data_IF_633890862212
#
_entry.id   IF_633890862212
#
_cell.length_a   1.000
_cell.length_b   1.000
_cell.length_c   1.000
_cell.angle_alpha   90.00
_cell.angle_beta   90.00
_cell.angle_gamma   90.00
#
_symmetry.space_group_name_H-M   'P 1'
#
loop_
_entity.id
_entity.type
_entity.pdbx_description
1 polymer ?
#
# COMPACT_ATOMS: atom_id res chain seq x y z
N UNK A 1 30.26 1.59 -2.60
CA UNK A 1 28.84 1.09 -3.01
C UNK A 1 27.57 1.65 -1.92
N UNK A 2 26.46 1.80 -2.61
CA UNK A 2 25.43 2.31 -1.69
C UNK A 2 24.65 1.18 -0.24
N UNK A 3 25.68 -0.13 -0.44
CA UNK A 3 25.48 -0.70 1.20
C UNK A 3 26.70 -0.10 2.23
N UNK A 4 27.70 0.35 1.69
CA UNK A 4 28.94 0.50 2.75
C UNK A 4 28.44 1.13 3.98
N UNK A 5 27.59 2.41 4.06
CA UNK A 5 27.44 2.85 4.82
C UNK A 5 26.37 2.47 6.12
N UNK A 6 25.81 1.07 5.45
CA UNK A 6 25.24 0.66 6.55
C UNK A 6 25.15 -0.80 7.21
N UNK A 7 24.82 -0.67 8.42
CA UNK A 7 25.49 -2.42 9.25
C UNK A 7 24.79 -3.13 8.65
N UNK A 8 23.31 -3.18 7.99
CA UNK A 8 22.42 -4.05 7.26
C UNK A 8 22.61 -4.70 5.87
N UNK A 9 22.77 -6.06 5.47
CA UNK A 9 23.14 -6.63 4.81
C UNK A 9 22.11 -6.69 3.61
N UNK A 10 21.19 -6.97 4.62
CA UNK A 10 19.69 -6.98 3.26
C UNK A 10 19.21 -5.41 2.62
N UNK A 11 19.30 -5.77 1.17
CA UNK A 11 19.03 -5.01 0.44
C UNK A 11 18.32 -5.40 -0.36
N UNK A 12 16.47 -4.26 -0.31
CA UNK A 12 15.56 -4.41 -1.84
C UNK A 12 16.08 -3.79 -2.84
N UNK A 13 15.63 -4.59 -4.03
CA UNK A 13 16.42 -4.26 -5.64
C UNK A 13 15.14 -3.98 -5.97
N UNK A 14 14.00 -4.08 -5.73
CA UNK A 14 12.88 -3.81 -6.50
C UNK A 14 12.69 -4.64 -7.63
N UNK A 15 12.31 -4.26 -8.90
CA UNK A 15 11.55 -5.46 -9.50
C UNK A 15 10.42 -5.40 -9.84
N UNK A 16 9.40 -4.38 -9.34
CA UNK A 16 7.99 -4.09 -9.57
C UNK A 16 7.69 -3.72 -10.72
N UNK A 17 5.86 -4.03 -11.24
CA UNK A 17 5.38 -2.93 -11.83
C UNK A 17 6.40 -3.21 -13.64
N UNK A 18 7.03 -4.41 -13.84
CA UNK A 18 7.70 -3.82 -15.06
C UNK A 18 6.64 -4.63 -16.09
N UNK A 19 5.48 -3.57 -16.53
CA UNK A 19 4.67 -4.11 -17.38
C UNK A 19 5.29 -4.88 -18.84
N UNK A 20 6.31 -3.51 -19.38
CA UNK A 20 6.93 -3.48 -20.36
C UNK A 20 7.82 -4.74 -20.76
N UNK A 21 8.12 -5.64 -19.83
CA UNK A 21 9.45 -6.41 -20.05
C UNK A 21 9.12 -7.29 -20.71
N UNK A 22 10.39 -7.48 -21.65
CA UNK A 22 10.60 -7.91 -22.66
C UNK A 22 10.10 -7.64 -23.77
N UNK A 23 9.33 -6.10 -24.26
CA UNK A 23 9.05 -5.22 -25.62
C UNK A 23 10.21 -4.18 -25.88
N UNK A 24 9.66 -3.30 -26.74
CA UNK A 24 10.62 -2.39 -26.90
C UNK A 24 11.51 -2.69 -27.54
N UNK A 25 12.34 -1.40 -27.31
CA UNK A 25 13.89 -2.03 -27.74
C UNK A 25 14.64 -3.32 -27.17
N UNK A 26 14.19 -4.01 -26.46
CA UNK A 26 14.38 -5.22 -26.16
C UNK A 26 13.98 -6.29 -26.91
N UNK A 27 12.55 -6.44 -27.08
CA UNK A 27 12.24 -7.41 -28.49
C UNK A 27 13.11 -7.20 -29.42
N UNK A 28 13.08 -5.72 -29.94
CA UNK A 28 14.18 -5.32 -31.38
C UNK A 28 15.67 -5.94 -31.65
N UNK A 29 16.14 -5.87 -30.51
CA UNK A 29 17.54 -6.78 -30.24
C UNK A 29 17.75 -8.09 -30.12
N UNK A 30 16.73 -8.77 -29.19
CA UNK A 30 17.16 -9.83 -28.50
C UNK A 30 15.66 -10.71 -29.40
N UNK A 31 14.73 -10.75 -30.14
CA UNK A 31 13.84 -11.33 -30.80
C UNK A 31 12.13 -11.35 -28.77
N UNK A 32 11.92 -12.29 -29.35
CA UNK A 32 10.58 -12.82 -28.59
C UNK A 32 11.22 -13.71 -27.28
N UNK A 33 11.11 -12.88 -25.93
CA UNK A 33 11.60 -13.84 -24.88
C UNK A 33 10.17 -13.53 -23.72
N UNK A 34 9.75 -14.74 -23.42
CA UNK A 34 8.88 -14.81 -22.28
C UNK A 34 9.58 -13.63 -20.72
N UNK A 35 8.49 -13.36 -20.29
CA UNK A 35 8.92 -12.19 -19.05
C UNK A 35 9.64 -13.07 -18.09
N UNK A 36 8.75 -14.61 -17.92
CA UNK A 36 9.34 -15.54 -17.13
C UNK A 36 11.03 -15.81 -17.35
N UNK A 37 11.39 -16.37 -18.88
CA UNK A 37 12.85 -16.10 -18.67
C UNK A 37 13.48 -14.81 -18.92
N UNK A 38 13.18 -13.74 -18.86
CA UNK A 38 13.82 -12.26 -18.62
C UNK A 38 14.21 -12.29 -17.31
N UNK A 39 13.07 -12.72 -16.47
CA UNK A 39 13.34 -12.46 -15.20
C UNK A 39 14.31 -13.56 -14.57
N UNK A 40 14.33 -14.68 -14.84
CA UNK A 40 14.86 -15.79 -14.16
C UNK A 40 16.48 -15.36 -14.59
N UNK A 41 16.69 -14.92 -15.57
CA UNK A 41 18.20 -14.68 -16.24
C UNK A 41 18.75 -13.78 -15.29
N UNK A 42 18.16 -12.39 -15.44
CA UNK A 42 18.07 -10.75 -14.55
C UNK A 42 18.47 -11.76 -12.97
N UNK A 43 17.63 -12.14 -12.80
CA UNK A 43 17.50 -12.53 -11.23
C UNK A 43 18.59 -13.26 -10.78
N UNK A 44 19.56 -14.15 -11.38
CA UNK A 44 20.39 -14.90 -11.53
C UNK A 44 21.74 -14.22 -11.22
N UNK A 45 21.90 -13.14 -12.24
CA UNK A 45 23.09 -12.30 -12.56
C UNK A 45 23.49 -11.61 -11.25
N UNK A 46 22.22 -10.89 -10.85
CA UNK A 46 21.94 -9.64 -9.24
C UNK A 46 21.96 -10.75 -8.29
N UNK A 47 21.59 -12.00 -8.09
CA UNK A 47 22.07 -12.78 -7.28
C UNK A 47 23.33 -13.41 -7.09
N UNK A 48 24.09 -13.50 -7.84
CA UNK A 48 25.48 -13.71 -8.46
C UNK A 48 26.30 -12.51 -7.62
N UNK A 49 26.11 -11.45 -7.92
CA UNK A 49 26.57 -10.31 -7.22
C UNK A 49 26.44 -9.77 -6.34
N UNK A 50 24.73 -10.12 -5.97
CA UNK A 50 24.95 -9.97 -4.21
C UNK A 50 25.21 -10.99 -3.65
N UNK A 51 25.33 -12.22 -3.63
CA UNK A 51 26.28 -13.37 -3.49
C UNK A 51 27.92 -12.87 -2.93
N UNK A 52 28.45 -12.20 -3.62
CA UNK A 52 29.55 -11.83 -4.18
C UNK A 52 29.72 -10.79 -3.38
N UNK A 53 29.03 -9.89 -3.02
CA UNK A 53 29.01 -8.60 -2.29
C UNK A 53 28.31 -9.13 -1.11
N UNK A 54 28.10 -10.20 -0.53
CA UNK A 54 27.83 -10.59 1.07
C UNK A 54 26.74 -9.97 1.39
N UNK A 55 25.57 -9.88 0.66
CA UNK A 55 24.42 -9.36 0.39
C UNK A 55 23.50 -10.25 0.59
N UNK A 56 22.04 -9.73 1.37
CA UNK A 56 20.70 -10.64 1.81
C UNK A 56 20.21 -9.90 0.65
N UNK A 57 19.60 -10.22 -0.76
CA UNK A 57 18.59 -9.32 -1.55
C UNK A 57 17.09 -9.71 -1.33
N UNK A 58 16.45 -8.81 -1.99
CA UNK A 58 14.76 -9.10 -1.29
C UNK A 58 13.81 -8.02 -2.70
N UNK A 59 13.17 -8.54 -3.45
CA UNK A 59 11.98 -7.62 -4.32
C UNK A 59 10.73 -8.09 -4.30
N UNK A 60 10.41 -7.21 -4.58
CA UNK A 60 8.88 -7.23 -5.27
C UNK A 60 8.74 -8.56 -5.43
N UNK A 61 6.97 -9.04 -5.37
CA UNK A 61 6.97 -10.51 -5.60
C UNK A 61 5.66 -10.11 -6.60
N UNK A 62 5.51 -9.49 -6.84
CA UNK A 62 4.03 -8.95 -8.06
C UNK A 62 4.26 -9.33 -9.38
N UNK A 63 5.40 -9.21 -9.70
CA UNK A 63 5.89 -10.30 -11.46
C UNK A 63 5.85 -11.91 -11.15
N UNK A 64 6.25 -12.02 -10.21
CA UNK A 64 6.04 -13.64 -9.94
C UNK A 64 4.62 -14.25 -10.13
N UNK A 65 3.71 -12.88 -9.22
CA UNK A 65 2.15 -13.63 -9.01
C UNK A 65 1.79 -13.11 -10.80
N UNK A 66 2.23 -12.17 -11.08
CA UNK A 66 1.43 -11.74 -12.37
C UNK A 66 1.89 -12.88 -13.62
N UNK A 67 3.06 -13.18 -13.29
CA UNK A 67 3.47 -14.59 -14.32
C UNK A 67 2.66 -15.99 -14.48
N UNK A 68 1.69 -16.01 -13.07
CA UNK A 68 0.64 -17.43 -13.24
C UNK A 68 -0.59 -16.66 -12.99
N UNK A 69 -1.16 -15.51 -12.75
CA UNK A 69 -2.01 -15.04 -12.87
C UNK A 69 -2.90 -15.13 -14.16
N UNK A 70 -4.24 -15.94 -14.69
CA UNK A 70 -4.71 -15.88 -15.85
C UNK A 70 -4.66 -14.56 -16.47
N UNK A 71 -5.19 -13.18 -15.75
CA UNK A 71 -5.00 -12.08 -16.36
C UNK A 71 -4.28 -11.44 -16.56
N UNK A 72 -2.77 -11.50 -16.07
CA UNK A 72 -1.92 -11.33 -15.97
C UNK A 72 -1.70 -9.99 -14.52
N UNK A 73 -2.75 -10.23 -14.08
CA UNK A 73 -2.57 -9.19 -12.65
C UNK A 73 -2.04 -9.82 -11.36
N UNK A 74 -1.62 -8.72 -10.37
CA UNK A 74 -1.16 -9.39 -9.35
C UNK A 74 -2.24 -9.97 -8.32
N UNK A 75 -3.29 -9.46 -8.35
CA UNK A 75 -4.38 -9.86 -7.07
C UNK A 75 -5.33 -10.96 -7.94
N UNK A 76 -4.99 -11.46 -9.18
CA UNK A 76 -6.31 -12.00 -9.85
C UNK A 76 -5.83 -13.83 -10.00
N UNK A 77 -4.77 -13.55 -9.30
CA UNK A 77 -4.37 -15.33 -8.60
C UNK A 77 -5.58 -16.04 -8.01
N UNK A 78 -6.50 -17.08 -8.29
CA UNK A 78 -7.58 -17.56 -7.65
C UNK A 78 -6.93 -18.45 -5.96
N UNK A 79 -7.39 -17.78 -5.08
CA UNK A 79 -7.01 -18.28 -3.97
C UNK A 79 -7.05 -19.59 -3.60
N UNK A 80 -5.68 -19.40 -2.59
CA UNK A 80 -5.04 -21.18 -2.60
C UNK A 80 -4.66 -21.58 -3.69
N UNK A 81 -4.39 -21.21 -4.65
CA UNK A 81 -3.77 -21.90 -6.24
C UNK A 81 -2.11 -22.58 -5.30
N UNK A 82 -2.00 -23.74 -6.00
CA UNK A 82 -1.38 -24.94 -6.36
C UNK A 82 -0.49 -24.03 -7.04
N UNK A 83 1.26 -23.44 -6.84
CA UNK A 83 1.96 -22.76 -7.68
C UNK A 83 3.30 -23.78 -7.07
N UNK A 84 3.39 -24.92 -7.37
CA UNK A 84 4.66 -25.64 -7.24
C UNK A 84 5.22 -25.86 -8.44
N UNK A 85 4.45 -25.80 -9.55
CA UNK A 85 5.23 -25.93 -10.49
C UNK A 85 5.04 -24.59 -11.27
N UNK A 86 5.42 -23.21 -10.48
CA UNK A 86 5.37 -22.20 -11.27
C UNK A 86 7.00 -22.05 -11.19
N UNK A 87 7.63 -20.87 -11.65
CA UNK A 87 8.92 -20.27 -12.15
C UNK A 87 9.28 -19.76 -10.56
N UNK A 88 10.16 -20.19 -10.01
CA UNK A 88 10.45 -19.32 -8.61
C UNK A 88 11.77 -18.86 -8.69
N UNK A 89 11.98 -17.42 -7.62
CA UNK A 89 13.19 -16.84 -8.07
C UNK A 89 14.55 -17.62 -7.49
N UNK A 90 15.56 -17.40 -7.61
CA UNK A 90 16.93 -18.27 -6.78
C UNK A 90 16.34 -17.96 -5.26
N UNK A 91 16.80 -19.07 -4.27
CA UNK A 91 16.47 -19.78 -3.34
C UNK A 91 17.09 -18.08 -2.42
N UNK A 92 18.35 -17.55 -2.92
CA UNK A 92 18.68 -16.63 -1.73
C UNK A 92 18.13 -15.51 -1.66
N UNK A 93 16.69 -14.80 -2.58
CA UNK A 93 16.11 -13.83 -3.07
C UNK A 93 15.05 -13.57 -2.05
N UNK A 94 14.40 -13.15 -1.15
CA UNK A 94 13.55 -12.90 -0.37
C UNK A 94 12.27 -12.29 -1.44
N UNK A 95 10.71 -12.73 -1.46
CA UNK A 95 10.00 -12.50 -2.03
C UNK A 95 9.42 -11.29 -0.93
N UNK A 96 8.82 -9.89 -1.30
CA UNK A 96 8.13 -8.74 -0.07
C UNK A 96 6.72 -9.20 -0.82
N UNK A 97 5.90 -9.37 -0.70
CA UNK A 97 3.88 -9.45 -0.99
C UNK A 97 3.98 -8.32 -0.20
N UNK A 98 3.18 -7.34 -0.96
CA UNK A 98 2.83 -5.70 -1.20
C UNK A 98 1.45 -5.91 -0.92
N UNK A 99 0.56 -4.96 0.12
CA UNK A 99 -0.90 -4.84 -0.32
C UNK A 99 -0.96 -4.34 0.65
N UNK A 100 -2.40 -2.95 -0.18
CA UNK A 100 -2.81 -2.09 0.46
C UNK A 100 -4.50 -1.88 0.31
N UNK A 101 -4.69 -2.46 -0.09
CA UNK A 101 -5.85 -2.74 -0.83
C UNK A 101 -7.17 -3.78 -0.06
N UNK A 102 -6.81 -4.75 0.26
CA UNK A 102 -7.61 -5.74 0.82
C UNK A 102 -7.95 -5.51 2.27
N UNK A 103 -9.15 -5.99 2.67
CA UNK A 103 -9.78 -5.62 4.55
C UNK A 103 -10.13 -7.20 4.69
N UNK A 104 -9.78 -8.11 3.62
CA UNK A 104 -10.03 -9.90 4.27
C UNK A 104 -8.71 -10.13 4.80
N UNK A 105 -8.91 -10.94 5.94
CA UNK A 105 -7.63 -11.90 6.30
C UNK A 105 -7.48 -13.13 5.92
N UNK A 106 -8.53 -13.40 5.13
CA UNK A 106 -8.39 -14.91 4.17
C UNK A 106 -7.64 -14.89 3.05
N UNK A 107 -8.04 -13.39 2.51
CA UNK A 107 -7.67 -12.89 1.29
C UNK A 107 -5.81 -12.75 1.54
N UNK A 108 -5.55 -12.57 2.72
CA UNK A 108 -4.20 -12.17 2.99
C UNK A 108 -3.31 -13.71 3.58
N UNK A 109 -4.30 -14.31 4.11
CA UNK A 109 -3.79 -15.70 4.24
C UNK A 109 -3.71 -16.26 3.12
N UNK A 110 -4.22 -16.42 2.24
CA UNK A 110 -4.07 -17.44 0.35
C UNK A 110 -2.78 -16.62 -0.10
N UNK A 111 -2.98 -15.39 -0.26
CA UNK A 111 -1.45 -14.82 -0.68
C UNK A 111 -0.49 -15.19 0.02
N UNK A 112 -0.57 -15.32 1.51
CA UNK A 112 0.73 -15.69 2.15
C UNK A 112 1.26 -17.19 2.05
N UNK A 113 -0.07 -18.11 1.55
CA UNK A 113 0.52 -18.91 1.62
C UNK A 113 0.77 -19.56 0.27
N UNK A 114 0.17 -18.97 -0.85
CA UNK A 114 1.06 -18.51 -1.86
C UNK A 114 2.52 -18.43 -2.14
N UNK A 115 2.70 -17.36 -1.24
CA UNK A 115 3.98 -16.43 -1.62
C UNK A 115 5.28 -17.61 -1.31
N UNK A 116 4.96 -18.47 -0.27
CA UNK A 116 5.40 -19.42 0.52
C UNK A 116 6.20 -20.47 -0.38
N UNK A 117 5.27 -21.04 -1.44
CA UNK A 117 5.28 -22.09 -2.24
C UNK A 117 6.82 -21.59 -3.36
N UNK A 118 6.65 -19.86 -3.66
CA UNK A 118 7.86 -19.38 -4.67
C UNK A 118 8.75 -19.17 -3.42
N UNK A 119 9.18 -18.86 -2.39
CA UNK A 119 9.88 -17.98 -1.67
C UNK A 119 9.63 -18.57 -0.34
N UNK A 120 11.17 -19.47 0.61
CA UNK A 120 10.73 -19.40 1.78
C UNK A 120 11.19 -18.24 2.73
N UNK A 121 11.68 -16.62 2.22
CA UNK A 121 11.87 -16.11 2.30
C UNK A 121 10.86 -14.62 2.23
N UNK A 122 9.52 -14.66 3.14
CA UNK A 122 8.54 -14.22 2.47
C UNK A 122 8.69 -13.19 3.45
N UNK A 123 8.91 -11.73 2.94
CA UNK A 123 8.37 -10.79 3.88
C UNK A 123 7.15 -9.80 3.65
N UNK A 124 5.82 -9.30 4.70
CA UNK A 124 4.83 -9.03 4.20
C UNK A 124 5.45 -7.16 4.17
N UNK A 125 4.45 -6.47 3.40
CA UNK A 125 4.23 -5.16 3.11
C UNK A 125 3.30 -4.64 2.92
N UNK A 126 2.69 -3.75 4.37
CA UNK A 126 1.20 -2.77 4.67
C UNK A 126 2.13 -1.41 4.07
N UNK A 127 0.36 -0.28 4.11
CA UNK A 127 0.42 0.82 3.85
C UNK A 127 0.08 1.70 4.72
N UNK A 128 0.52 2.88 5.12
CA UNK A 128 0.29 3.63 6.11
C UNK A 128 -0.77 4.52 5.25
N UNK A 129 -1.02 4.61 3.74
CA UNK A 129 -2.10 5.65 2.97
C UNK A 129 -1.97 6.97 3.16
N UNK A 130 -0.68 7.41 3.01
CA UNK A 130 -0.52 8.65 2.83
C UNK A 130 -0.15 9.24 1.22
N UNK A 131 -0.23 8.45 0.57
CA UNK A 131 -0.25 8.71 -1.09
C UNK A 131 -1.36 9.28 -1.89
N UNK A 132 -2.42 8.96 -1.48
CA UNK A 132 -4.09 9.22 -2.52
C UNK A 132 -4.34 10.66 -2.01
N UNK A 133 -4.05 11.24 -1.31
CA UNK A 133 -4.84 12.45 -1.25
C UNK A 133 -3.96 13.62 -0.30
N UNK A 134 -4.93 14.96 -0.19
CA UNK A 134 -4.06 15.73 0.57
C UNK A 134 -3.94 14.95 2.27
N UNK A 135 -4.34 14.12 2.75
CA UNK A 135 -4.68 13.58 4.05
C UNK A 135 -4.30 12.77 3.97
N UNK A 136 -3.93 11.74 5.27
CA UNK A 136 -4.05 9.92 5.69
C UNK A 136 -5.16 9.71 5.07
N UNK A 137 -5.34 8.26 4.22
CA UNK A 137 -6.68 7.99 4.59
C UNK A 137 -6.60 6.71 5.53
N UNK A 138 -7.13 7.09 6.71
CA UNK A 138 -6.97 6.08 7.77
C UNK A 138 -7.78 4.69 7.79
N UNK A 139 -9.31 5.28 7.96
CA UNK A 139 -10.02 4.10 7.03
C UNK A 139 -9.59 2.70 6.26
N UNK A 140 -8.20 3.37 5.45
CA UNK A 140 -8.19 2.12 4.16
C UNK A 140 -6.82 1.24 5.18
N UNK A 141 -6.08 2.69 5.78
CA UNK A 141 -4.69 2.40 6.78
C UNK A 141 -5.26 0.98 7.19
N UNK A 142 -6.67 1.54 8.39
CA UNK A 142 -6.35 0.90 9.74
C UNK A 142 -7.27 -0.67 9.42
N UNK A 143 -7.91 -0.70 8.30
CA UNK A 143 -8.94 -1.96 7.91
C UNK A 143 -7.64 -2.92 7.05
N UNK A 144 -6.97 -2.38 6.66
CA UNK A 144 -6.06 -3.24 5.95
C UNK A 144 -4.67 -3.89 6.48
N UNK A 145 -4.30 -3.31 7.68
CA UNK A 145 -2.95 -3.44 8.14
C UNK A 145 -3.85 -4.32 9.60
N UNK A 146 -5.46 -4.04 9.90
CA UNK A 146 -5.40 -4.91 10.72
C UNK A 146 -5.46 -6.65 10.31
N UNK A 147 -6.73 -6.91 9.01
CA UNK A 147 -6.46 -7.99 8.18
C UNK A 147 -5.35 -8.79 7.79
N UNK A 148 -4.44 -7.40 7.27
CA UNK A 148 -2.54 -8.28 6.61
C UNK A 148 -2.29 -8.70 8.14
N UNK A 149 -2.17 -8.27 9.10
CA UNK A 149 -1.05 -8.29 9.90
C UNK A 149 -2.01 -9.35 11.33
N UNK A 150 -3.13 -9.63 11.01
CA UNK A 150 -3.58 -10.91 11.82
C UNK A 150 -3.17 -11.98 10.53
N UNK A 151 -3.48 -11.87 9.52
CA UNK A 151 -2.82 -13.09 8.48
C UNK A 151 -1.44 -13.65 8.73
N UNK A 152 -0.83 -12.63 8.97
CA UNK A 152 0.63 -12.51 8.96
C UNK A 152 0.98 -13.13 10.05
N UNK A 153 0.00 -13.56 11.35
CA UNK A 153 0.68 -13.95 12.75
C UNK A 153 0.33 -14.92 12.51
N UNK A 154 -1.03 -15.66 12.23
CA UNK A 154 -1.41 -16.61 11.97
C UNK A 154 -0.83 -17.72 11.48
N UNK A 155 -0.37 -17.25 9.83
CA UNK A 155 0.34 -18.03 8.69
C UNK A 155 2.13 -18.10 9.29
N UNK A 156 2.58 -17.21 9.97
CA UNK A 156 3.91 -17.29 10.95
C UNK A 156 4.89 -16.44 10.17
N UNK A 157 4.62 -15.57 9.31
CA UNK A 157 5.44 -14.39 8.78
C UNK A 157 6.23 -13.79 9.76
N UNK A 158 6.91 -13.23 9.88
CA UNK A 158 8.25 -12.79 11.08
C UNK A 158 8.56 -11.47 10.59
N UNK A 159 8.31 -10.69 9.46
CA UNK A 159 9.19 -9.91 8.93
C UNK A 159 7.73 -8.92 8.66
N UNK A 160 7.49 -8.11 8.59
CA UNK A 160 6.51 -6.87 8.10
C UNK A 160 6.91 -5.19 8.07
N UNK A 161 6.98 -4.79 7.01
CA UNK A 161 6.96 -3.19 6.49
C UNK A 161 6.07 -2.14 6.30
N UNK A 162 5.75 -1.31 7.27
CA UNK A 162 4.66 -0.30 6.72
C UNK A 162 5.70 0.68 5.93
N UNK A 163 4.92 0.58 4.55
CA UNK A 163 5.30 1.73 3.30
C UNK A 163 4.67 3.09 3.35
N UNK A 164 4.99 3.84 3.36
CA UNK A 164 4.72 5.25 3.26
C UNK A 164 4.96 6.01 1.80
N UNK A 165 3.93 5.37 0.75
CA UNK A 165 4.47 6.23 -0.55
C UNK A 165 4.17 7.74 -0.68
N UNK A 166 4.59 8.49 -1.46
CA UNK A 166 4.58 9.68 -1.78
C UNK A 166 4.36 10.01 -3.68
N UNK A 167 3.98 8.82 -4.09
CA UNK A 167 4.36 8.56 -5.38
C UNK A 167 3.32 9.39 -6.54
N UNK A 168 2.05 9.43 -5.42
CA UNK A 168 0.63 10.23 -6.57
C UNK A 168 0.86 11.84 -5.68
N UNK A 169 1.91 12.35 -5.69
CA UNK A 169 1.55 13.81 -5.40
C UNK A 169 2.60 14.08 -4.49
N UNK A 170 2.38 13.70 -3.58
CA UNK A 170 3.45 13.58 -1.70
C UNK A 170 2.62 15.03 -1.20
N UNK A 171 1.12 15.65 -1.46
CA UNK A 171 0.31 16.28 -1.01
C UNK A 171 -0.06 15.83 0.38
N UNK A 172 0.20 15.07 0.77
CA UNK A 172 -0.44 14.38 2.64
C UNK A 172 1.65 14.72 3.13
N UNK A 173 1.39 15.64 4.48
CA UNK A 173 2.49 15.50 5.33
C UNK A 173 2.83 14.04 5.81
N UNK A 174 4.23 13.54 5.35
CA UNK A 174 4.71 12.09 6.04
C UNK A 174 4.41 11.90 7.44
N UNK A 175 4.67 13.14 8.30
CA UNK A 175 4.42 12.75 9.84
C UNK A 175 2.64 12.70 9.94
N UNK A 176 1.67 13.15 8.71
CA UNK A 176 0.61 12.79 9.28
C UNK A 176 0.02 11.57 9.63
N UNK A 177 0.93 10.42 8.79
CA UNK A 177 0.68 8.81 8.39
C UNK A 177 1.28 8.19 10.42
N UNK A 178 1.89 9.18 10.79
CA UNK A 178 1.85 8.22 11.75
C UNK A 178 0.76 7.63 13.22
N UNK A 179 -0.28 7.85 13.36
CA UNK A 179 -0.87 6.86 13.73
C UNK A 179 -1.42 5.48 13.30
N UNK A 180 -0.66 5.36 11.81
CA UNK A 180 -1.23 3.92 11.04
C UNK A 180 0.68 3.62 11.20
N UNK A 181 1.51 4.06 11.65
CA UNK A 181 2.96 3.49 11.85
C UNK A 181 2.59 2.86 13.17
N UNK A 182 1.96 3.82 13.98
CA UNK A 182 1.77 3.23 15.42
C UNK A 182 1.27 1.85 15.64
N UNK A 183 0.12 2.01 15.40
CA UNK A 183 -1.02 0.91 14.97
C UNK A 183 0.10 -0.24 14.12
N UNK A 184 0.64 -0.63 13.31
CA UNK A 184 1.56 -1.17 12.25
C UNK A 184 2.48 -1.88 13.82
N UNK A 185 3.32 -0.75 14.15
CA UNK A 185 4.30 -1.16 15.75
C UNK A 185 3.32 -1.76 16.41
N UNK A 186 2.27 -1.67 16.88
CA UNK A 186 1.61 -2.21 18.30
C UNK A 186 1.38 -3.93 17.49
N UNK A 187 0.74 -4.01 16.10
CA UNK A 187 0.36 -5.21 15.98
C UNK A 187 2.16 -6.42 16.14
N UNK A 188 2.79 -5.67 16.15
CA UNK A 188 4.25 -6.17 15.93
C UNK A 188 4.61 -6.85 17.60
N UNK A 189 3.82 -6.47 18.96
CA UNK A 189 3.59 -6.34 20.68
C UNK A 189 2.44 -7.22 20.72
N UNK A 190 1.56 -6.90 20.37
CA UNK A 190 0.07 -7.00 20.61
C UNK A 190 -0.17 -8.41 19.69
N UNK A 191 -0.88 -9.32 19.83
CA UNK A 191 -1.83 -10.32 19.31
C UNK A 191 -3.02 -9.44 18.36
N UNK A 192 -3.40 -8.78 19.18
CA UNK A 192 -4.74 -8.09 19.26
C UNK A 192 -4.66 -6.82 19.58
N UNK A 193 -3.93 -5.21 18.68
CA UNK A 193 -4.29 -3.95 19.20
C UNK A 193 -5.64 -3.80 19.79
N UNK A 194 -5.44 -2.95 21.32
CA UNK A 194 -6.54 -2.44 21.90
C UNK A 194 -6.85 -0.83 21.38
N UNK A 195 -7.55 0.05 21.01
CA UNK A 195 -7.47 1.22 20.69
C UNK A 195 -7.32 2.16 21.58
N UNK A 196 -7.67 2.29 22.89
CA UNK A 196 -7.36 2.80 23.94
C UNK A 196 -5.78 3.12 24.45
N UNK A 197 -5.37 1.81 23.98
CA UNK A 197 -3.74 1.57 24.30
C UNK A 197 -3.28 1.91 23.14
N UNK A 198 -3.93 1.80 21.80
CA UNK A 198 -2.81 2.59 20.78
C UNK A 198 -3.13 3.88 21.23
N UNK A 199 -4.10 4.79 21.45
CA UNK A 199 -3.99 5.79 21.52
C UNK A 199 -3.10 6.50 22.72
N UNK A 200 -3.11 5.74 23.77
CA UNK A 200 -2.44 6.21 24.99
C UNK A 200 -0.76 5.85 24.63
N UNK A 201 -0.20 5.20 24.23
CA UNK A 201 0.90 4.88 23.04
C UNK A 201 1.52 6.31 22.28
N UNK A 202 0.49 6.41 20.94
CA UNK A 202 0.36 7.47 20.45
C UNK A 202 0.47 8.54 21.06
N UNK A 203 -0.19 9.33 21.85
CA UNK A 203 -0.33 10.24 22.67
C UNK A 203 1.09 10.53 23.64
N UNK A 204 1.55 9.47 24.00
CA UNK A 204 2.76 9.41 24.98
C UNK A 204 4.30 9.37 24.10
N UNK A 205 4.46 8.80 22.90
CA UNK A 205 4.95 8.86 22.12
C UNK A 205 5.29 10.42 21.13
N UNK A 206 4.08 10.98 20.75
CA UNK A 206 4.50 11.96 20.25
C UNK A 206 4.02 13.38 20.60
N UNK A 207 3.30 13.10 21.89
CA UNK A 207 3.30 14.38 22.77
C UNK A 207 1.74 14.92 21.81
N UNK A 208 0.88 14.50 21.45
CA UNK A 208 -0.17 14.96 19.98
C UNK A 208 -1.26 13.85 20.23
N UNK A 209 -2.15 14.64 20.27
CA UNK A 209 -3.61 14.22 20.40
C UNK A 209 -3.73 13.12 19.09
N UNK A 210 -4.11 11.79 19.48
CA UNK A 210 -4.16 10.68 18.74
C UNK A 210 -5.79 11.03 17.87
N UNK A 211 -7.08 11.58 18.44
CA UNK A 211 -8.19 11.99 17.54
C UNK A 211 -7.78 12.78 16.97
N UNK A 212 -6.85 14.05 17.31
CA UNK A 212 -6.70 14.86 16.17
C UNK A 212 -5.89 14.87 14.63
N UNK A 213 -5.28 13.63 14.85
CA UNK A 213 -4.79 13.23 13.89
C UNK A 213 -5.73 12.52 13.05
N UNK A 214 -6.09 11.79 13.72
CA UNK A 214 -7.87 10.82 12.84
C UNK A 214 -8.55 11.31 12.30
N UNK A 215 -8.65 12.67 12.57
CA UNK A 215 -9.67 13.87 12.23
C UNK A 215 -8.76 14.47 10.54
N UNK A 216 -7.45 14.47 10.81
CA UNK A 216 -7.30 14.98 9.22
C UNK A 216 -7.72 13.32 8.03
N UNK A 217 -7.52 12.07 8.60
CA UNK A 217 -8.28 11.45 7.72
C UNK A 217 -9.86 12.14 7.04
N UNK A 218 -10.69 12.97 7.84
CA UNK A 218 -12.06 13.36 7.40
C UNK A 218 -11.58 14.09 6.12
N UNK A 219 -11.01 15.04 5.58
CA UNK A 219 -10.80 15.44 4.73
C UNK A 219 -11.53 14.67 3.37
N UNK A 220 -10.92 13.21 3.08
CA UNK A 220 -11.03 12.29 2.11
C UNK A 220 -12.48 11.62 2.35
N UNK A 221 -12.68 11.45 3.40
CA UNK A 221 -14.59 11.06 4.03
C UNK A 221 -15.55 11.29 3.83
N UNK A 222 -15.72 12.60 2.60
CA UNK A 222 -17.07 12.66 2.44
C UNK A 222 -17.95 11.96 2.06
N UNK A 223 -19.31 12.26 2.36
CA UNK A 223 -20.28 11.91 2.01
C UNK A 223 -20.82 11.36 0.58
N UNK A 224 -20.61 10.14 -0.01
CA UNK A 224 -20.68 9.95 -1.69
C UNK A 224 -19.25 9.19 -1.91
N UNK A 225 -18.04 9.80 -1.01
CA UNK A 225 -17.02 9.32 -1.82
C UNK A 225 -16.54 7.90 -1.70
N UNK A 226 -16.44 6.76 -2.31
CA UNK A 226 -15.84 5.92 -2.44
C UNK A 226 -14.73 5.51 -1.28
N UNK A 227 -14.18 4.51 -1.11
CA UNK A 227 -13.16 3.87 -0.47
C UNK A 227 -11.58 4.58 -1.04
N UNK A 228 -11.72 4.42 -2.05
CA UNK A 228 -10.31 4.82 -2.85
C UNK A 228 -10.07 6.57 -2.90
N UNK A 229 -11.03 7.12 -3.17
CA UNK A 229 -11.84 8.52 -3.29
C UNK A 229 -11.15 9.27 -2.58
N UNK A 230 -10.90 10.57 -3.46
CA UNK A 230 -9.98 11.74 -2.92
C UNK A 230 -10.53 13.06 -3.21
N UNK A 231 -11.71 13.04 -2.55
CA UNK A 231 -13.16 14.41 -3.23
C UNK A 231 -11.96 15.63 -2.82
N UNK A 232 -11.22 15.77 -1.84
CA UNK A 232 -10.61 17.09 -1.56
C UNK A 232 -9.46 17.15 -2.47
N UNK A 233 -8.69 16.26 -3.08
CA UNK A 233 -7.76 16.24 -4.16
C UNK A 233 -8.27 16.81 -5.05
N UNK A 234 -9.94 16.18 -5.51
CA UNK A 234 -10.37 16.76 -6.56
C UNK A 234 -10.93 18.65 -6.59
N UNK A 235 -11.37 18.67 -5.51
CA UNK A 235 -11.85 20.23 -5.40
C UNK A 235 -10.66 21.52 -5.39
N UNK A 236 -9.40 20.68 -4.41
CA UNK A 236 -7.99 21.79 -4.72
C UNK A 236 -8.26 21.26 -6.28
N UNK A 237 -7.64 20.57 -7.05
CA UNK A 237 -7.24 20.68 -8.63
C UNK A 237 -8.41 20.88 -9.45
N UNK A 238 -9.52 21.00 -9.78
CA UNK A 238 -10.39 21.30 -10.21
C UNK A 238 -10.17 22.66 -11.07
N UNK A 239 -10.04 22.07 -12.48
CA UNK A 239 -9.86 23.62 -13.28
C UNK A 239 -11.04 23.72 -14.17
N UNK A 240 -11.16 24.62 -13.54
CA UNK A 240 -12.76 25.51 -13.76
C UNK A 240 -13.41 25.89 -15.07
N UNK A 241 -12.01 26.25 -16.27
CA UNK A 241 -12.32 26.18 -17.50
C UNK A 241 -12.99 24.89 -18.24
N UNK A 242 -12.44 23.78 -17.42
CA UNK A 242 -11.78 22.16 -18.38
C UNK A 242 -13.17 21.75 -17.69
N UNK A 243 -13.63 21.42 -16.09
CA UNK A 243 -13.82 20.27 -16.03
C UNK A 243 -13.76 19.45 -15.51
N UNK A 244 -12.30 19.31 -15.81
CA UNK A 244 -11.87 18.03 -15.62
C UNK A 244 -12.54 17.08 -14.89
N UNK A 245 -12.44 17.11 -13.50
CA UNK A 245 -13.18 16.55 -12.18
C UNK A 245 -14.17 16.57 -11.87
N UNK A 246 -15.33 17.51 -12.48
CA UNK A 246 -16.54 17.92 -12.58
C UNK A 246 -17.42 16.59 -12.07
N UNK A 247 -16.89 15.41 -12.76
CA UNK A 247 -18.11 13.72 -12.53
C UNK A 247 -17.49 13.39 -11.07
N UNK A 248 -16.59 13.54 -10.55
CA UNK A 248 -15.97 12.88 -9.58
C UNK A 248 -16.27 14.24 -8.13
N UNK A 249 -16.22 14.76 -8.19
CA UNK A 249 -16.91 15.98 -7.05
C UNK A 249 -18.04 16.10 -7.02
N UNK A 250 -18.93 15.95 -8.24
CA UNK A 250 -20.56 16.07 -8.48
C UNK A 250 -21.12 14.29 -7.50
N UNK A 251 -20.56 13.47 -7.54
CA UNK A 251 -20.39 12.25 -7.03
C UNK A 251 -20.12 12.41 -5.49
N UNK A 252 -18.85 13.10 -5.43
CA UNK A 252 -19.12 13.29 -3.82
C UNK A 252 -19.88 13.66 -3.29
N UNK A 253 -20.23 14.63 -3.77
CA UNK A 253 -21.17 16.07 -3.44
C UNK A 253 -23.14 15.16 -3.10
N UNK A 254 -23.04 13.72 -4.05
CA UNK A 254 -24.55 13.48 -3.77
C UNK A 254 -25.32 14.31 -4.87
N UNK A 255 -24.83 15.59 -4.94
CA UNK A 255 -25.93 16.35 -5.40
C UNK A 255 -26.69 15.97 -6.91
N UNK A 256 -26.60 14.85 -7.45
CA UNK A 256 -26.88 14.06 -8.84
C UNK A 256 -27.71 13.55 -8.47
N UNK A 257 -27.77 12.89 -6.82
CA UNK A 257 -29.36 12.10 -6.61
C UNK A 257 -30.67 12.75 -6.51
N UNK A 258 -30.83 14.00 -5.68
CA UNK A 258 -31.66 14.83 -5.52
C UNK A 258 -31.92 16.30 -6.39
N UNK A 259 -32.68 16.21 -7.48
CA UNK A 259 -32.89 17.10 -8.49
C UNK A 259 -33.77 18.42 -6.93
N UNK A 260 -32.77 18.89 -6.60
CA UNK A 260 -33.23 20.31 -5.73
C UNK A 260 -31.84 20.88 -5.16
N UNK A 261 -32.46 22.33 -5.54
CA UNK A 261 -31.22 23.43 -4.85
C UNK A 261 -31.44 23.52 -3.20
N UNK A 262 -30.55 22.22 -2.69
CA UNK A 262 -30.33 21.61 -1.08
C UNK A 262 -28.92 22.47 -1.26
N UNK A 263 -28.46 23.10 -0.31
CA UNK A 263 -26.98 23.23 0.35
C UNK A 263 -26.42 22.07 -0.29
N UNK A 264 -25.05 22.34 -0.77
CA UNK A 264 -24.15 20.86 -0.84
C UNK A 264 -24.04 20.09 0.32
N UNK A 265 -24.05 19.18 -0.13
CA UNK A 265 -23.84 18.09 1.33
C UNK A 265 -22.21 18.49 1.13
N UNK A 266 -21.50 18.37 0.49
CA UNK A 266 -19.77 18.55 0.79
C UNK A 266 -19.98 19.81 1.50
N UNK A 267 -20.66 20.72 1.16
CA UNK A 267 -20.30 22.36 1.19
C UNK A 267 -20.73 21.98 3.12
N UNK A 268 -21.47 21.97 3.84
CA UNK A 268 -22.09 21.51 5.27
C UNK A 268 -21.24 20.24 5.43
N UNK A 269 -20.49 19.29 4.71
CA UNK A 269 -19.77 18.56 5.56
C UNK A 269 -17.98 19.31 5.83
N UNK A 270 -18.03 19.85 5.16
CA UNK A 270 -16.40 20.60 5.06
C UNK A 270 -16.31 21.57 6.54
N UNK A 271 -17.56 21.93 6.39
CA UNK A 271 -18.17 23.19 7.54
C UNK A 271 -17.80 22.50 9.21
N UNK A 272 -18.45 21.82 8.76
CA UNK A 272 -18.25 20.81 10.39
C UNK A 272 -16.94 20.14 10.58
N UNK A 273 -16.33 19.55 9.43
CA UNK A 273 -14.92 19.11 9.83
C UNK A 273 -13.75 20.55 10.31
N UNK A 274 -14.16 21.23 9.53
CA UNK A 274 -13.78 22.45 10.20
C UNK A 274 -13.45 22.80 11.07
N UNK A 275 -14.58 23.21 11.87
CA UNK A 275 -15.32 23.45 13.12
C UNK A 275 -14.54 22.50 14.23
N UNK A 276 -14.99 21.10 13.67
CA UNK A 276 -14.23 20.13 14.33
C UNK A 276 -12.53 20.36 14.94
N UNK A 277 -12.06 20.67 13.39
CA UNK A 277 -10.51 20.46 13.47
C UNK A 277 -10.19 21.88 14.42
N UNK A 278 -10.64 23.03 14.03
CA UNK A 278 -10.71 24.15 15.37
C UNK A 278 -10.94 23.98 16.50
N UNK A 279 -11.68 22.98 17.12
CA UNK A 279 -12.00 22.88 18.37
C UNK A 279 -11.21 21.09 18.88
N UNK A 280 -10.39 21.36 18.08
CA UNK A 280 -8.76 20.12 18.51
C UNK A 280 -7.65 20.64 18.25
N UNK A 281 -7.85 21.74 18.09
CA UNK A 281 -6.46 22.47 18.00
C UNK A 281 -6.23 23.64 19.13
N UNK A 282 -7.32 23.60 20.04
CA UNK A 282 -7.06 24.66 21.19
C UNK A 282 -6.92 23.75 22.86
#
# INVERSE_FOLDING_TARGET
SATEPFRSRRVHLGMDEAWSLGLGNYLLKNGYHTKAEIMTEHLKRVADICRELGLEPMIWSDMYLRMVSPASEYYDVPLDSDLSDAVKPPQEIGLVYWDYYHDDENFYKSYLRMHRQLSEKTVFAGGGWVWNGVAPNFRVAFATTEAAMRACKAEGVREAVCTMWQDDGAETPMAAGLPSIVLFAEHGFSREPDRECLKEQFEFLTGSSFDAYLALGEFDAAPGSETFDNPSKYLLYQDVMMGLFDGQVKEADGSMKAGGAAESCLERYYERLREKLQGLAG
#
